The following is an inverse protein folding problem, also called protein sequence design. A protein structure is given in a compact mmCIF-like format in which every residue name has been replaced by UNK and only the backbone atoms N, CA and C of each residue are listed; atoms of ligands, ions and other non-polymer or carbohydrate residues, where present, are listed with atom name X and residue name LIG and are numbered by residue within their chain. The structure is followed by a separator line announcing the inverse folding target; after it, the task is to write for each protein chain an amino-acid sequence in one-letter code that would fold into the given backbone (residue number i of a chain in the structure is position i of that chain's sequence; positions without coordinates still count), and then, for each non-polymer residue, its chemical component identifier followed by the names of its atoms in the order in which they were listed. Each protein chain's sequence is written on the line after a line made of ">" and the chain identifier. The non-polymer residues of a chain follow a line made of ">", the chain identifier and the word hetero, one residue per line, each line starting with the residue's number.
data_IF_960760236032
#
_entry.id   IF_960760236032
#
_cell.length_a   1.000
_cell.length_b   1.000
_cell.length_c   1.000
_cell.angle_alpha   90.00
_cell.angle_beta   90.00
_cell.angle_gamma   90.00
#
_symmetry.space_group_name_H-M   'P 1'
#
loop_
_entity.id
_entity.type
_entity.pdbx_description
1 polymer ?
#
# COMPACT_ATOMS: atom_id res chain seq x y z
N UNK A 1 -1.46 -0.52 14.27
CA UNK A 1 -1.86 -0.64 13.25
C UNK A 1 -3.02 -1.59 12.58
N UNK A 2 -3.99 -1.22 12.56
CA UNK A 2 -5.22 -2.34 11.96
C UNK A 2 -5.93 -2.54 10.49
N UNK A 3 -6.01 -3.57 10.35
CA UNK A 3 -6.36 -3.87 9.17
C UNK A 3 -7.53 -4.19 8.59
N UNK A 4 -8.47 -3.60 7.74
CA UNK A 4 -9.25 -3.66 8.04
C UNK A 4 -10.10 -4.20 6.14
N UNK A 5 -11.27 -5.51 6.28
CA UNK A 5 -10.77 -5.99 4.82
C UNK A 5 -12.69 -5.92 4.70
N UNK A 6 -13.14 -5.52 3.52
CA UNK A 6 -14.00 -4.96 3.05
C UNK A 6 -14.30 -5.81 1.49
N UNK A 7 -15.74 -6.67 1.68
CA UNK A 7 -16.21 -7.40 0.41
C UNK A 7 -15.18 -8.02 -0.06
N UNK A 8 -14.43 -9.20 0.97
CA UNK A 8 -13.26 -10.08 0.41
C UNK A 8 -14.10 -11.51 0.77
N UNK A 9 -14.90 -11.45 0.38
CA UNK A 9 -15.94 -12.47 0.92
C UNK A 9 -14.84 -13.75 0.20
N UNK A 10 -14.39 -13.17 -1.02
CA UNK A 10 -14.07 -14.53 -1.97
C UNK A 10 -12.80 -15.09 -1.58
N UNK A 11 -11.99 -14.15 -0.64
CA UNK A 11 -10.11 -14.19 -0.24
C UNK A 11 -10.89 -15.03 0.77
N UNK A 12 -9.64 -16.62 0.50
CA UNK A 12 -9.49 -17.68 2.02
C UNK A 12 -8.85 -16.80 2.67
N UNK A 13 -8.98 -17.38 3.85
CA UNK A 13 -8.17 -17.31 5.48
C UNK A 13 -6.91 -17.15 5.18
N UNK A 14 -6.31 -17.99 4.72
CA UNK A 14 -4.40 -18.01 4.19
C UNK A 14 -4.09 -17.63 3.44
N UNK A 15 -5.05 -16.69 2.73
CA UNK A 15 -4.42 -15.34 1.66
C UNK A 15 -4.30 -14.47 2.34
N UNK A 16 -5.18 -14.51 2.89
CA UNK A 16 -5.94 -12.81 3.97
C UNK A 16 -4.89 -12.91 4.78
N UNK A 17 -4.22 -13.96 5.59
CA UNK A 17 -3.31 -14.10 6.15
C UNK A 17 -1.83 -13.59 6.19
N UNK A 18 -1.83 -14.44 5.25
CA UNK A 18 -0.71 -14.27 4.35
C UNK A 18 0.12 -12.74 4.09
N UNK A 19 -1.01 -11.64 3.35
CA UNK A 19 -1.21 -10.33 3.00
C UNK A 19 -1.32 -9.44 4.35
N UNK A 20 -1.69 -10.02 5.23
CA UNK A 20 -1.72 -9.22 6.80
C UNK A 20 -0.23 -9.09 7.22
N UNK A 21 0.11 -10.15 7.18
CA UNK A 21 1.93 -10.66 7.56
C UNK A 21 2.55 -9.48 6.79
N UNK A 22 2.51 -9.54 5.65
CA UNK A 22 3.40 -8.89 4.80
C UNK A 22 3.08 -7.31 4.89
N UNK A 23 2.21 -6.70 5.29
CA UNK A 23 1.98 -5.43 5.32
C UNK A 23 2.21 -5.07 7.13
N UNK A 24 2.14 -6.00 8.04
CA UNK A 24 2.56 -5.59 9.42
C UNK A 24 4.18 -5.72 9.35
N UNK A 25 4.95 -6.62 8.11
CA UNK A 25 6.18 -6.38 8.20
C UNK A 25 7.06 -5.10 8.07
N UNK A 26 6.18 -4.62 6.71
CA UNK A 26 6.28 -3.78 6.31
C UNK A 26 6.12 -2.29 7.37
N UNK A 27 5.20 -2.42 8.22
CA UNK A 27 5.07 -1.04 9.02
C UNK A 27 6.06 -1.54 10.37
N UNK A 28 6.99 -2.19 10.43
CA UNK A 28 7.42 -2.71 11.45
C UNK A 28 9.05 -2.04 10.92
N UNK A 29 9.44 -2.36 9.54
CA UNK A 29 10.32 -1.45 8.85
C UNK A 29 10.54 -0.32 8.72
N UNK A 30 9.39 0.40 9.19
CA UNK A 30 9.71 1.50 9.06
C UNK A 30 8.93 2.12 10.59
N UNK A 31 9.33 1.75 11.64
CA UNK A 31 9.04 2.42 12.71
C UNK A 31 7.41 2.48 12.60
N UNK A 32 6.72 1.57 12.38
CA UNK A 32 5.41 1.48 12.62
C UNK A 32 4.85 3.17 12.06
N UNK A 33 5.03 3.31 10.62
CA UNK A 33 4.59 4.78 9.95
C UNK A 33 2.86 4.32 9.56
N UNK A 34 2.57 2.98 9.52
CA UNK A 34 1.42 2.60 8.83
C UNK A 34 0.12 2.98 9.78
N UNK A 35 -0.81 3.40 9.96
CA UNK A 35 -1.79 3.75 10.82
C UNK A 35 -2.70 2.47 11.02
N UNK A 36 -3.76 2.93 9.74
CA UNK A 36 -4.69 1.76 9.37
C UNK A 36 -4.82 1.51 8.15
N UNK A 37 -4.78 0.10 7.60
CA UNK A 37 -5.11 -0.46 6.29
C UNK A 37 -6.43 -0.45 5.89
N UNK A 38 -6.97 -0.10 4.98
CA UNK A 38 -8.49 -0.65 3.98
C UNK A 38 -8.07 -1.27 3.02
N UNK A 39 -8.58 -2.79 2.97
CA UNK A 39 -8.59 -2.92 1.44
C UNK A 39 -9.82 -3.91 1.20
N UNK A 40 -10.50 -3.09 -0.08
CA UNK A 40 -11.74 -3.19 -0.35
C UNK A 40 -11.83 -4.30 -1.90
N UNK A 41 -13.10 -5.29 -2.25
CA UNK A 41 -12.77 -5.59 -3.53
C UNK A 41 -13.89 -4.95 -4.25
N UNK A 42 -13.88 -4.87 -5.11
CA UNK A 42 -15.26 -4.35 -5.85
C UNK A 42 -15.06 -5.15 -7.33
N UNK A 43 -15.96 -5.40 -7.67
CA UNK A 43 -16.73 -5.55 -9.14
C UNK A 43 -17.08 -5.05 -9.56
N UNK A 44 -16.82 -4.11 -11.02
CA UNK A 44 -16.84 -3.23 -11.44
C UNK A 44 -17.90 -3.85 -12.92
N UNK A 45 -19.45 -3.34 -12.85
CA UNK A 45 -20.40 -3.66 -13.73
C UNK A 45 -20.11 -2.90 -15.35
N UNK A 46 -19.31 -1.70 -14.83
CA UNK A 46 -19.36 -0.89 -15.94
C UNK A 46 -18.27 -1.18 -17.31
N UNK A 47 -16.97 -1.98 -16.66
CA UNK A 47 -15.62 -2.60 -17.34
C UNK A 47 -15.91 -3.99 -17.65
N UNK A 48 -17.19 -4.78 -18.10
CA UNK A 48 -16.97 -5.86 -18.56
C UNK A 48 -16.29 -6.94 -17.47
N UNK A 49 -16.51 -6.96 -16.38
CA UNK A 49 -16.17 -7.76 -15.21
C UNK A 49 -14.69 -7.86 -14.94
N UNK A 50 -14.21 -6.57 -15.15
CA UNK A 50 -12.95 -5.80 -14.67
C UNK A 50 -13.37 -6.16 -12.65
N UNK A 51 -12.16 -6.38 -12.07
CA UNK A 51 -12.36 -6.57 -10.73
C UNK A 51 -11.16 -5.43 -10.02
N UNK A 52 -11.52 -5.11 -8.65
CA UNK A 52 -10.82 -4.09 -8.48
C UNK A 52 -10.69 -4.25 -7.14
N UNK A 53 -9.32 -3.82 -6.44
CA UNK A 53 -8.99 -3.96 -5.55
C UNK A 53 -8.24 -2.53 -5.14
N UNK A 54 -8.93 -2.07 -3.91
CA UNK A 54 -8.56 -0.92 -3.64
C UNK A 54 -7.88 -0.96 -1.83
N UNK A 55 -6.57 -0.30 -2.07
CA UNK A 55 -6.24 -0.67 -0.70
C UNK A 55 -5.99 1.18 -0.13
N UNK A 56 -5.70 1.57 0.92
CA UNK A 56 -6.00 2.88 1.69
C UNK A 56 -5.09 2.73 2.97
N UNK A 57 -4.16 3.73 3.17
CA UNK A 57 -3.71 3.58 4.41
C UNK A 57 -3.35 5.13 4.87
N UNK A 58 -3.39 5.07 5.78
CA UNK A 58 -3.08 6.40 6.49
C UNK A 58 -1.69 6.50 6.65
N UNK A 59 -0.57 7.36 6.59
CA UNK A 59 0.98 7.43 6.94
C UNK A 59 1.64 8.35 7.40
N UNK A 60 1.35 9.19 8.51
CA UNK A 60 2.04 10.32 9.02
C UNK A 60 0.93 11.14 8.24
N UNK A 61 -0.18 11.50 8.58
CA UNK A 61 -0.72 12.78 7.54
C UNK A 61 -0.80 12.61 6.80
N UNK A 62 -0.54 11.63 5.53
CA UNK A 62 -0.86 11.46 4.18
C UNK A 62 -1.23 9.95 4.07
N UNK A 63 -2.25 10.26 2.99
CA UNK A 63 -3.22 9.32 2.53
C UNK A 63 -2.45 8.32 1.29
N UNK A 64 -2.42 6.92 1.36
CA UNK A 64 -1.28 6.32 0.44
C UNK A 64 -2.44 5.38 -0.20
N UNK A 65 -3.03 5.48 -1.65
CA UNK A 65 -4.01 5.16 -2.34
C UNK A 65 -3.51 3.95 -3.58
N UNK A 66 -3.42 2.66 -3.48
CA UNK A 66 -3.20 1.48 -4.31
C UNK A 66 -4.50 0.89 -5.17
N UNK A 67 -4.75 0.91 -6.36
CA UNK A 67 -5.51 0.38 -6.81
C UNK A 67 -5.51 0.14 -7.94
N UNK A 68 -5.75 -1.18 -8.24
CA UNK A 68 -5.59 -2.19 -9.36
C UNK A 68 -6.55 -3.33 -10.25
N UNK A 69 -7.18 -2.91 -11.34
CA UNK A 69 -7.54 -3.83 -11.52
C UNK A 69 -7.21 -5.41 -12.70
N UNK A 70 -8.40 -6.08 -12.67
CA UNK A 70 -7.54 -7.06 -13.82
C UNK A 70 -9.08 -7.65 -13.63
N UNK A 71 -8.49 -8.88 -14.80
CA UNK A 71 -9.60 -10.27 -15.25
C UNK A 71 -10.25 -10.69 -13.36
N UNK A 72 -9.22 -11.03 -12.63
CA UNK A 72 -9.72 -11.77 -11.03
C UNK A 72 -9.46 -10.88 -9.80
N UNK A 73 -10.20 -10.82 -9.38
CA UNK A 73 -9.79 -10.40 -8.01
C UNK A 73 -8.47 -11.14 -7.06
N UNK A 74 -7.81 -11.97 -7.22
CA UNK A 74 -6.55 -12.25 -6.80
C UNK A 74 -5.56 -12.07 -7.30
N UNK A 75 -5.64 -11.42 -8.91
CA UNK A 75 -4.77 -10.91 -9.28
C UNK A 75 -4.76 -9.37 -9.32
N UNK A 76 -5.74 -8.68 -8.76
CA UNK A 76 -6.10 -7.21 -8.58
C UNK A 76 -5.28 -7.05 -7.25
N UNK A 77 -5.73 -7.95 -6.28
CA UNK A 77 -5.11 -8.06 -4.64
C UNK A 77 -3.63 -8.08 -4.45
N UNK A 78 -3.47 -9.02 -5.86
CA UNK A 78 -1.51 -9.33 -5.54
C UNK A 78 -0.97 -7.56 -6.00
N UNK A 79 -1.88 -6.97 -7.46
CA UNK A 79 -1.18 -6.23 -7.82
C UNK A 79 -1.06 -5.01 -7.06
N UNK A 80 -2.55 -5.16 -6.37
CA UNK A 80 -2.78 -3.70 -5.38
C UNK A 80 -1.93 -3.81 -4.13
N UNK A 81 -0.95 -5.12 -3.44
CA UNK A 81 -0.52 -5.43 -2.46
C UNK A 81 0.98 -4.72 -2.76
N UNK A 82 1.34 -5.47 -3.96
CA UNK A 82 2.53 -5.02 -4.60
C UNK A 82 3.04 -3.42 -4.76
N UNK A 83 1.70 -2.65 -5.45
CA UNK A 83 1.87 -1.24 -5.78
C UNK A 83 1.72 -0.61 -4.58
N UNK A 84 0.91 -1.33 -3.31
CA UNK A 84 1.42 -0.59 -2.12
C UNK A 84 2.52 -0.36 -1.45
N UNK A 85 2.99 -1.33 -0.97
CA UNK A 85 4.30 -1.57 -0.78
C UNK A 85 5.39 -0.58 -1.44
N UNK A 86 5.47 -0.63 -2.73
CA UNK A 86 6.10 0.25 -3.61
C UNK A 86 6.11 1.95 -3.07
N UNK A 87 4.68 2.37 -3.25
CA UNK A 87 4.26 3.33 -2.45
C UNK A 87 4.71 3.75 -1.60
N UNK A 88 4.69 2.67 -0.11
CA UNK A 88 5.43 2.52 0.81
C UNK A 88 6.36 2.98 0.99
N UNK A 89 6.96 2.46 0.21
CA UNK A 89 8.90 2.37 0.37
C UNK A 89 9.65 3.86 -0.63
N UNK A 90 8.63 4.31 -1.55
CA UNK A 90 9.10 5.64 -1.98
C UNK A 90 8.56 6.73 -1.13
N UNK A 91 8.16 6.74 -0.33
CA UNK A 91 7.66 7.42 0.37
C UNK A 91 8.66 7.48 1.37
N UNK A 92 9.55 6.61 2.09
CA UNK A 92 9.84 6.77 3.04
C UNK A 92 11.55 7.12 2.43
N UNK A 93 11.56 6.67 1.04
CA UNK A 93 13.07 7.37 0.99
C UNK A 93 12.71 8.25 0.41
N UNK A 94 11.52 9.37 0.06
CA UNK A 94 11.84 10.41 -0.02
C UNK A 94 12.08 11.34 1.24
N UNK A 95 11.63 10.68 1.84
CA UNK A 95 11.56 11.44 3.65
C UNK A 95 12.66 11.47 4.12
N UNK A 96 13.84 10.58 3.50
CA UNK A 96 15.09 9.99 3.96
C UNK A 96 16.20 11.30 2.94
N UNK A 97 15.39 10.92 1.93
CA UNK A 97 16.16 12.17 0.41
C UNK A 97 16.19 13.75 1.41
N UNK A 98 14.78 14.13 1.93
CA UNK A 98 14.67 15.30 2.20
C UNK A 98 15.83 15.71 2.92
N UNK A 99 16.04 14.56 4.11
CA UNK A 99 16.81 14.98 5.56
C UNK A 99 18.39 15.31 4.79
N UNK A 100 19.02 14.14 4.10
CA UNK A 100 19.75 13.89 3.23
C UNK A 100 20.08 15.13 2.52
N UNK A 101 19.71 15.96 1.79
CA UNK A 101 19.43 16.82 0.97
C UNK A 101 19.77 18.37 2.16
N UNK A 102 18.80 18.15 2.99
CA UNK A 102 19.00 19.39 3.84
C UNK A 102 20.78 19.57 4.47
N UNK A 103 21.36 18.36 4.93
CA UNK A 103 22.24 18.08 5.26
C UNK A 103 23.40 18.46 4.16
N UNK A 104 23.36 17.67 2.75
CA UNK A 104 24.34 18.09 1.59
C UNK A 104 23.91 19.94 1.11
N UNK A 105 23.22 20.14 1.43
CA UNK A 105 22.58 21.09 0.38
C UNK A 105 23.53 22.31 1.07
N UNK A 106 24.62 22.08 1.24
CA UNK A 106 25.52 22.37 1.80
C UNK A 106 26.61 22.24 0.51
N UNK A 107 26.37 21.65 0.00
CA UNK A 107 27.10 20.88 -0.64
C UNK A 107 26.92 21.07 -1.86
N UNK A 108 26.53 22.03 -2.41
CA UNK A 108 26.15 21.53 -3.46
C UNK A 108 25.89 21.07 -4.08
N UNK A 109 25.48 21.09 -3.86
CA UNK A 109 25.12 21.15 -4.52
C UNK A 109 24.92 20.74 -4.76
N UNK A 110 24.66 21.40 -5.06
CA UNK A 110 24.25 20.58 -4.93
C UNK A 110 23.99 20.49 -5.58
N UNK A 111 24.75 21.10 -5.49
CA UNK A 111 24.36 20.62 -5.62
C UNK A 111 24.26 20.38 -4.96
#
# INVERSE_FOLDING_TARGET
>A
MEIHWHHTQWLAEDGREEIEARIRELAEQGSNDLIDVRISGNSSRHSHGEQEVRITCEARGKEIVAARTSDSLDQALHDAVENFIQQVREMRKKRRGRRGSRASIREGDGS
#
